data_IF_803411153314
#
_entry.id   IF_803411153314
#
_cell.length_a   1.000
_cell.length_b   1.000
_cell.length_c   1.000
_cell.angle_alpha   90.00
_cell.angle_beta   90.00
_cell.angle_gamma   90.00
#
_symmetry.space_group_name_H-M   'P 1'
#
loop_
_entity.id
_entity.type
_entity.pdbx_description
1 polymer ?
#
# COMPACT_ATOMS: atom_id res chain seq x y z
N UNK A 1 64.24 8.76 9.61
CA UNK A 1 62.87 8.82 8.77
C UNK A 1 62.59 8.57 8.23
N UNK A 2 63.37 8.16 6.89
CA UNK A 2 63.26 7.50 5.70
C UNK A 2 62.87 5.86 5.51
N UNK A 3 63.27 5.16 6.36
CA UNK A 3 62.95 3.55 6.86
C UNK A 3 61.72 3.69 7.25
N UNK A 4 61.12 4.36 7.94
CA UNK A 4 59.97 4.13 8.63
C UNK A 4 58.74 4.65 7.53
N UNK A 5 58.75 5.29 6.80
CA UNK A 5 58.16 5.49 5.51
C UNK A 5 57.39 4.29 4.65
N UNK A 6 59.02 3.55 4.03
CA UNK A 6 58.80 2.01 3.71
C UNK A 6 58.55 1.62 4.74
N UNK A 7 58.31 0.97 5.86
CA UNK A 7 57.52 0.18 6.90
C UNK A 7 55.86 0.34 6.63
N UNK A 8 56.18 1.83 6.54
CA UNK A 8 54.35 2.23 6.31
C UNK A 8 53.61 1.89 4.67
N UNK A 9 54.60 2.30 3.65
CA UNK A 9 54.07 1.73 2.40
C UNK A 9 53.83 0.17 2.28
N UNK A 10 55.23 -0.76 2.74
CA UNK A 10 54.53 -2.08 2.75
C UNK A 10 53.68 -3.08 3.43
N UNK A 11 53.20 -2.02 4.56
CA UNK A 11 51.67 -2.34 5.57
C UNK A 11 50.48 -2.17 4.77
N UNK A 12 50.63 -1.13 4.02
CA UNK A 12 49.59 -0.42 3.39
C UNK A 12 49.16 -1.08 1.67
N UNK A 13 50.57 -1.77 1.11
CA UNK A 13 50.47 -2.43 0.32
C UNK A 13 50.06 -4.22 0.09
N UNK A 14 50.34 -4.30 1.55
CA UNK A 14 50.32 -5.25 1.87
C UNK A 14 48.42 -5.57 2.96
N UNK A 15 47.85 -4.56 3.35
CA UNK A 15 46.41 -4.10 3.24
C UNK A 15 45.80 -4.12 2.92
N UNK A 16 46.47 -3.34 1.18
CA UNK A 16 45.66 -3.55 0.23
C UNK A 16 45.17 -4.79 -0.94
N UNK A 17 46.17 -5.56 -0.57
CA UNK A 17 45.91 -6.56 -1.29
C UNK A 17 45.53 -7.74 -0.96
N UNK A 18 45.04 -7.67 0.90
CA UNK A 18 44.23 -8.62 1.76
C UNK A 18 43.02 -7.79 1.51
N UNK A 19 42.90 -6.72 1.47
CA UNK A 19 41.31 -6.34 1.70
C UNK A 19 40.93 -6.54 0.48
N UNK A 20 40.85 -7.07 -0.79
CA UNK A 20 39.98 -7.58 -1.89
C UNK A 20 39.64 -9.27 -1.76
N UNK A 21 41.01 -9.99 -0.66
CA UNK A 21 40.18 -11.52 -0.49
C UNK A 21 38.84 -11.45 0.50
N UNK A 22 38.63 -10.55 1.18
CA UNK A 22 37.32 -10.20 1.97
C UNK A 22 36.02 -9.53 1.46
N UNK A 23 36.25 -9.01 -0.06
CA UNK A 23 35.26 -9.04 -0.47
C UNK A 23 34.76 -10.17 -1.48
N UNK A 24 35.45 -10.82 -1.51
CA UNK A 24 35.13 -11.91 -2.86
C UNK A 24 34.93 -13.00 -1.39
N UNK A 25 34.90 -13.09 0.01
CA UNK A 25 34.37 -13.94 1.01
C UNK A 25 33.02 -13.39 1.39
N UNK A 26 32.61 -11.97 0.70
CA UNK A 26 31.03 -11.85 1.17
C UNK A 26 30.26 -12.55 -0.27
N UNK A 27 30.39 -13.51 0.05
CA UNK A 27 29.08 -14.08 -0.79
C UNK A 27 28.17 -13.24 -0.81
N UNK A 28 27.81 -12.51 -2.02
CA UNK A 28 26.94 -11.67 -2.39
C UNK A 28 26.30 -12.64 -3.39
N UNK A 29 25.27 -12.46 -2.77
CA UNK A 29 24.21 -13.45 -4.34
C UNK A 29 23.76 -12.58 -5.31
N UNK A 30 24.25 -11.48 -5.56
CA UNK A 30 23.46 -10.15 -6.29
C UNK A 30 25.27 -9.13 -6.73
N UNK A 31 24.64 -9.24 -8.10
CA UNK A 31 25.46 -8.20 -8.81
C UNK A 31 26.32 -6.50 -8.54
N UNK A 32 25.16 -6.26 -7.73
CA UNK A 32 25.29 -4.67 -7.25
C UNK A 32 24.47 -4.78 -6.35
N UNK A 33 24.75 -3.03 -5.26
CA UNK A 33 24.28 -2.98 -4.10
C UNK A 33 22.95 -2.53 -3.89
N UNK A 34 21.90 -2.69 -5.33
CA UNK A 34 21.04 -2.03 -5.72
C UNK A 34 19.58 -3.10 -6.10
N UNK A 35 20.00 -3.98 -6.08
CA UNK A 35 19.42 -5.68 -7.05
C UNK A 35 17.63 -5.97 -6.88
N UNK A 36 17.30 -5.45 -5.40
CA UNK A 36 15.75 -5.02 -4.77
C UNK A 36 15.73 -7.11 -4.57
N UNK A 37 14.41 -7.16 -4.66
CA UNK A 37 14.24 -8.77 -4.20
C UNK A 37 13.32 -9.34 -5.92
N UNK A 38 14.45 -10.27 -6.43
CA UNK A 38 13.99 -10.83 -7.70
C UNK A 38 12.81 -11.58 -7.42
N UNK A 39 12.92 -12.65 -6.24
CA UNK A 39 11.58 -13.44 -6.00
C UNK A 39 9.97 -12.01 -5.80
N UNK A 40 10.21 -11.19 -4.93
CA UNK A 40 9.10 -10.60 -5.12
C UNK A 40 8.61 -10.01 -6.04
N UNK A 41 9.74 -9.39 -6.91
CA UNK A 41 9.12 -9.31 -8.79
C UNK A 41 8.84 -10.17 -9.06
N UNK A 42 9.23 -11.41 -9.01
CA UNK A 42 8.29 -12.29 -9.64
C UNK A 42 7.32 -12.75 -9.19
N UNK A 43 6.90 -12.21 -8.04
CA UNK A 43 5.36 -13.07 -8.03
C UNK A 43 4.48 -11.85 -8.83
N UNK A 44 4.70 -10.39 -9.05
CA UNK A 44 3.56 -9.83 -10.02
C UNK A 44 3.87 -10.58 -11.19
N UNK A 45 5.40 -10.50 -11.49
CA UNK A 45 5.31 -11.04 -13.02
C UNK A 45 4.45 -12.04 -13.85
N UNK A 46 4.60 -12.98 -12.87
CA UNK A 46 4.28 -14.61 -13.30
C UNK A 46 2.85 -14.61 -12.61
N UNK A 47 2.13 -13.79 -12.14
CA UNK A 47 0.54 -13.79 -11.14
C UNK A 47 -0.05 -13.55 -12.55
N UNK A 48 -0.86 -14.89 -13.05
CA UNK A 48 -1.55 -15.09 -14.06
C UNK A 48 -2.45 -14.00 -14.10
N UNK A 49 -3.47 -13.97 -13.06
CA UNK A 49 -4.55 -12.84 -13.03
C UNK A 49 -4.65 -12.05 -11.65
N UNK A 50 -3.80 -10.93 -11.16
CA UNK A 50 -3.34 -10.15 -10.38
C UNK A 50 -4.16 -8.99 -9.48
N UNK A 51 -5.76 -9.35 -10.58
CA UNK A 51 -6.50 -8.32 -10.73
C UNK A 51 -7.75 -9.10 -9.87
N UNK A 52 -8.63 -8.50 -8.42
CA UNK A 52 -9.72 -8.76 -8.45
C UNK A 52 -10.92 -9.24 -9.60
N UNK A 53 -11.53 -9.89 -9.36
CA UNK A 53 -13.13 -10.15 -10.61
C UNK A 53 -13.74 -8.83 -10.58
N UNK A 54 -13.57 -8.15 -9.76
CA UNK A 54 -14.48 -6.90 -10.30
C UNK A 54 -13.66 -6.03 -11.45
N UNK A 55 -12.49 -5.87 -11.30
CA UNK A 55 -11.36 -5.13 -12.25
C UNK A 55 -12.04 -5.15 -13.40
N UNK A 56 -12.31 -6.98 -13.51
CA UNK A 56 -12.52 -6.79 -14.76
C UNK A 56 -14.19 -6.75 -15.60
N UNK A 57 -15.12 -6.24 -14.54
CA UNK A 57 -16.43 -5.81 -14.67
C UNK A 57 -16.73 -4.25 -15.25
N UNK A 58 -16.60 -4.49 -16.53
CA UNK A 58 -17.00 -3.60 -17.55
C UNK A 58 -18.54 -3.13 -17.78
N UNK A 59 -19.54 -3.90 -16.67
CA UNK A 59 -20.96 -3.21 -16.99
C UNK A 59 -21.13 -2.26 -16.35
N UNK A 60 -21.85 -1.17 -17.12
CA UNK A 60 -21.51 0.42 -16.60
C UNK A 60 -23.33 0.36 -15.96
N UNK A 61 -23.83 0.70 -15.19
CA UNK A 61 -25.23 0.02 -14.91
C UNK A 61 -25.99 1.09 -15.31
N UNK A 62 -25.48 2.47 -15.52
CA UNK A 62 -26.29 3.29 -16.02
C UNK A 62 -26.41 3.97 -17.40
N UNK A 63 -26.91 4.09 -18.24
CA UNK A 63 -27.11 4.25 -19.68
C UNK A 63 -26.83 5.46 -19.40
N UNK A 64 -26.87 6.63 -21.16
CA UNK A 64 -26.67 8.02 -21.25
C UNK A 64 -28.09 8.78 -20.86
N UNK A 65 -29.48 7.70 -21.35
CA UNK A 65 -31.00 8.17 -20.97
C UNK A 65 -30.75 8.29 -19.35
N UNK A 66 -30.48 7.42 -18.56
CA UNK A 66 -30.41 7.92 -16.90
C UNK A 66 -29.55 8.90 -16.61
N UNK A 67 -28.08 9.23 -17.21
CA UNK A 67 -27.32 10.29 -17.14
C UNK A 67 -27.99 11.55 -17.25
N UNK A 68 -28.90 11.80 -18.92
CA UNK A 68 -29.46 12.81 -19.26
C UNK A 68 -30.69 13.15 -18.10
N UNK A 69 -31.31 11.84 -17.76
CA UNK A 69 -32.64 12.16 -16.87
C UNK A 69 -32.10 13.26 -15.72
N UNK A 70 -31.11 12.17 -14.69
CA UNK A 70 -30.81 13.22 -13.69
C UNK A 70 -29.97 14.20 -14.01
N UNK A 71 -29.21 14.83 -14.75
CA UNK A 71 -28.51 15.87 -15.38
C UNK A 71 -30.16 17.05 -15.39
N UNK A 72 -30.90 16.47 -15.24
CA UNK A 72 -32.48 17.48 -16.00
C UNK A 72 -33.01 17.70 -14.48
N UNK A 73 -33.22 16.20 -14.06
CA UNK A 73 -34.14 16.53 -12.34
C UNK A 73 -33.04 17.16 -11.77
N UNK A 74 -32.08 17.29 -11.84
CA UNK A 74 -31.65 18.40 -10.80
C UNK A 74 -31.75 20.14 -11.47
N UNK A 75 -31.92 19.97 -12.84
CA UNK A 75 -31.61 21.52 -13.51
C UNK A 75 -33.35 21.71 -13.08
N UNK A 76 -34.14 21.12 -13.15
CA UNK A 76 -35.65 21.39 -13.19
C UNK A 76 -35.99 21.66 -11.19
N UNK A 77 -35.02 21.10 -10.55
CA UNK A 77 -35.10 21.17 -9.33
C UNK A 77 -35.77 19.96 -8.60
N UNK A 78 -35.91 18.89 -9.25
CA UNK A 78 -36.84 17.59 -9.05
C UNK A 78 -36.23 16.79 -7.72
N UNK A 79 -34.99 17.23 -7.79
CA UNK A 79 -33.73 16.32 -6.83
C UNK A 79 -34.01 16.49 -5.67
N UNK A 80 -34.43 17.61 -5.03
CA UNK A 80 -34.43 17.81 -3.29
C UNK A 80 -35.74 17.48 -3.09
N UNK A 81 -35.53 15.97 -2.70
CA UNK A 81 -36.57 15.79 -1.51
C UNK A 81 -36.22 16.11 -0.21
N UNK A 82 -37.45 17.26 0.22
CA UNK A 82 -37.07 17.84 1.64
C UNK A 82 -36.86 16.57 2.45
N UNK A 83 -35.58 16.60 3.52
CA UNK A 83 -35.14 15.97 4.77
C UNK A 83 -36.40 15.56 5.04
N UNK A 84 -36.31 13.92 5.60
CA UNK A 84 -37.83 13.56 5.85
C UNK A 84 -37.44 13.68 7.54
N UNK A 85 -38.93 14.44 8.18
CA UNK A 85 -39.07 14.33 9.47
C UNK A 85 -38.70 13.51 10.46
N UNK A 86 -37.58 14.02 11.44
CA UNK A 86 -36.89 13.18 12.34
C UNK A 86 -37.92 12.79 12.92
N UNK A 87 -38.04 10.96 13.09
CA UNK A 87 -38.90 10.13 13.84
C UNK A 87 -38.79 10.07 15.53
N UNK A 88 -39.27 10.74 16.35
CA UNK A 88 -38.77 10.61 17.64
C UNK A 88 -39.57 9.26 18.24
N UNK A 89 -38.20 8.08 18.48
CA UNK A 89 -38.03 7.33 19.07
C UNK A 89 -39.10 6.98 20.68
N UNK A 90 -40.20 6.86 20.90
CA UNK A 90 -40.24 6.59 22.20
C UNK A 90 -39.76 5.32 23.08
N UNK A 91 -39.02 5.67 23.73
CA UNK A 91 -38.09 4.74 24.89
C UNK A 91 -39.26 4.28 25.91
N UNK A 92 -39.95 2.87 26.01
CA UNK A 92 -40.52 2.38 27.12
C UNK A 92 -39.33 2.85 28.43
N UNK A 93 -40.49 3.54 29.35
CA UNK A 93 -39.77 3.53 30.87
C UNK A 93 -39.46 2.18 31.47
N UNK A 94 -38.59 2.32 32.20
CA UNK A 94 -38.17 1.13 33.39
C UNK A 94 -39.04 1.03 34.38
N UNK A 95 -39.97 -0.58 34.80
CA UNK A 95 -40.72 -0.35 35.85
C UNK A 95 -39.85 -0.08 37.01
N UNK A 96 -39.98 0.33 38.04
CA UNK A 96 -38.73 0.56 39.34
C UNK A 96 -38.81 -0.92 40.06
N UNK A 97 -38.06 -1.46 40.78
CA UNK A 97 -38.05 -2.71 41.54
C UNK A 97 -38.61 -2.10 42.77
N UNK A 98 -40.10 -3.30 42.93
CA UNK A 98 -41.29 -3.42 44.17
C UNK A 98 -39.77 -3.45 45.19
N UNK A 99 -39.95 -2.28 46.07
CA UNK A 99 -39.13 -2.66 47.64
C UNK A 99 -39.22 -3.73 48.50
N UNK A 100 -38.75 -4.48 48.93
CA UNK A 100 -38.75 -5.26 50.27
C UNK A 100 -39.60 -4.80 51.29
N UNK A 101 -40.55 -4.86 51.54
CA UNK A 101 -40.54 -5.28 53.34
C UNK A 101 -41.99 -6.46 53.25
#
# INVERSE_FOLDING_TARGET
MFQRNKRLLLVLAAAGLLSGCADYLNHRDSITFGLGNAMEANKGIHTQEPFPRVAQNTNIPADGKVAHRTIRSYQEGRGQTSAPAPSAVILPVATPPNGAN
#
